data_IF_359702235058
#
_entry.id   IF_359702235058
#
_cell.length_a   1.000
_cell.length_b   1.000
_cell.length_c   1.000
_cell.angle_alpha   90.00
_cell.angle_beta   90.00
_cell.angle_gamma   90.00
#
_symmetry.space_group_name_H-M   'P 1'
#
loop_
_entity.id
_entity.type
_entity.pdbx_description
1 polymer ?
#
# COMPACT_ATOMS: atom_id res chain seq x y z
N UNK A 1 6.89 23.19 -2.39
CA UNK A 1 6.43 21.79 -4.04
C UNK A 1 5.53 21.40 -3.85
N UNK A 2 4.56 21.79 -4.72
CA UNK A 2 2.93 21.17 -4.59
C UNK A 2 2.82 20.37 -5.74
N UNK A 3 3.53 18.97 -5.96
CA UNK A 3 3.03 18.04 -6.90
C UNK A 3 1.79 17.67 -6.93
N UNK A 4 0.90 18.63 -7.75
CA UNK A 4 -0.29 17.64 -7.65
C UNK A 4 -0.22 17.37 -9.23
N UNK A 5 -0.93 16.10 -9.70
CA UNK A 5 -1.46 15.38 -10.64
C UNK A 5 -0.65 14.38 -11.42
N UNK A 6 -0.07 13.62 -10.93
CA UNK A 6 0.12 12.56 -11.54
C UNK A 6 1.03 10.95 -10.72
N UNK A 7 1.08 10.89 -9.23
CA UNK A 7 1.70 10.19 -8.85
C UNK A 7 0.80 9.22 -8.25
N UNK A 8 1.10 7.66 -8.17
CA UNK A 8 0.62 6.70 -7.93
C UNK A 8 2.17 6.18 -6.57
N UNK A 9 1.33 5.57 -5.45
CA UNK A 9 2.23 4.77 -4.62
C UNK A 9 1.32 3.59 -4.70
N UNK A 10 2.22 2.50 -5.11
CA UNK A 10 2.64 1.17 -4.99
C UNK A 10 2.95 0.63 -3.53
N UNK A 11 2.06 -0.38 -2.36
CA UNK A 11 2.27 -0.94 -1.73
C UNK A 11 2.37 -2.49 -1.71
N UNK A 12 3.50 -3.33 -1.42
CA UNK A 12 4.02 -4.50 -2.09
C UNK A 12 4.17 -4.81 -0.26
N UNK A 13 3.04 -5.84 -0.07
CA UNK A 13 3.20 -6.43 1.75
C UNK A 13 3.21 -7.68 0.94
N UNK A 14 4.04 -7.94 2.29
CA UNK A 14 4.18 -9.47 2.51
C UNK A 14 3.83 -10.17 3.92
N UNK A 15 2.81 -10.81 4.49
CA UNK A 15 2.44 -11.05 5.20
C UNK A 15 1.72 -12.91 5.63
N UNK A 16 1.67 -12.78 6.90
CA UNK A 16 1.26 -14.62 7.00
C UNK A 16 -0.92 -14.08 6.76
N UNK A 17 -0.95 -15.48 6.29
CA UNK A 17 -2.18 -15.23 6.14
C UNK A 17 -3.32 -15.33 7.14
N UNK A 18 -3.32 -14.18 8.30
CA UNK A 18 -4.12 -14.70 9.08
C UNK A 18 -5.53 -13.56 8.92
N UNK A 19 -6.73 -13.84 9.48
CA UNK A 19 -8.37 -13.25 8.63
C UNK A 19 -7.85 -11.69 8.54
N UNK A 20 -7.24 -11.26 10.21
CA UNK A 20 -7.44 -9.93 10.12
C UNK A 20 -6.34 -8.80 9.18
N UNK A 21 -5.53 -9.74 8.80
CA UNK A 21 -4.33 -8.63 8.46
C UNK A 21 -4.64 -7.96 7.08
N UNK A 22 -5.38 -8.09 6.62
CA UNK A 22 -6.12 -7.24 5.08
C UNK A 22 -7.25 -6.20 5.56
N UNK A 23 -7.62 -6.65 6.88
CA UNK A 23 -8.90 -5.34 7.73
C UNK A 23 -7.55 -4.46 8.18
N UNK A 24 -6.96 -4.91 8.71
CA UNK A 24 -6.02 -4.24 9.79
C UNK A 24 -4.90 -3.02 8.65
N UNK A 25 -4.54 -3.38 7.55
CA UNK A 25 -3.88 -2.77 6.13
C UNK A 25 -4.86 -2.03 5.96
N UNK A 26 -6.20 -2.23 5.50
CA UNK A 26 -7.03 -1.27 5.32
C UNK A 26 -7.44 0.01 6.09
N UNK A 27 -7.89 -1.01 7.37
CA UNK A 27 -7.53 0.49 8.00
C UNK A 27 -7.02 1.81 8.47
N UNK A 28 -5.61 1.25 8.34
CA UNK A 28 -4.55 2.62 8.20
C UNK A 28 -4.36 3.28 7.00
N UNK A 29 -5.22 2.79 5.99
CA UNK A 29 -5.44 3.86 4.82
C UNK A 29 -7.06 4.74 5.21
N UNK A 30 -7.93 4.00 5.71
CA UNK A 30 -9.42 4.92 6.14
C UNK A 30 -8.74 5.66 7.36
N UNK A 31 -7.77 5.68 8.21
CA UNK A 31 -7.67 6.50 9.01
C UNK A 31 -6.77 7.72 8.91
N UNK A 32 -6.00 7.58 8.01
CA UNK A 32 -5.19 8.61 7.02
C UNK A 32 -6.14 9.50 6.25
N UNK A 33 -7.13 8.65 5.48
CA UNK A 33 -7.62 9.43 4.41
C UNK A 33 -7.41 9.10 3.02
N UNK A 34 -7.01 8.60 2.84
CA UNK A 34 -6.03 7.96 2.10
C UNK A 34 -6.49 6.73 1.19
N UNK A 35 -7.33 6.85 0.19
CA UNK A 35 -7.98 6.22 -0.78
C UNK A 35 -7.16 5.00 -1.51
N UNK A 36 -7.51 4.20 -1.44
CA UNK A 36 -7.49 2.23 -1.83
C UNK A 36 -8.17 2.70 -3.36
N UNK A 37 -7.07 2.59 -4.37
CA UNK A 37 -7.95 2.42 -6.06
C UNK A 37 -7.91 1.11 -6.40
N UNK A 38 -6.68 0.40 -6.23
CA UNK A 38 -6.59 -1.67 -6.28
C UNK A 38 -6.04 -1.78 -5.16
N UNK A 39 -6.48 -2.92 -4.68
CA UNK A 39 -5.92 -3.89 -3.85
C UNK A 39 -6.26 -5.64 -4.85
N UNK A 40 -5.01 -6.04 -4.42
CA UNK A 40 -4.89 -7.38 -4.81
C UNK A 40 -4.60 -8.87 -3.39
N UNK A 41 -5.17 -8.61 -3.07
CA UNK A 41 -4.76 -10.17 -2.01
C UNK A 41 -4.51 -11.71 -2.51
N UNK A 42 -3.24 -11.97 -2.57
CA UNK A 42 -3.21 -13.52 -3.05
C UNK A 42 -2.17 -14.36 -2.08
N UNK A 43 -2.94 -15.78 -1.58
CA UNK A 43 -2.26 -16.08 -0.55
C UNK A 43 -1.57 -17.26 -1.48
N UNK A 44 0.02 -17.47 -0.75
CA UNK A 44 0.77 -18.32 -1.04
C UNK A 44 0.24 -19.93 -0.88
N UNK A 45 0.70 -20.88 -1.38
CA UNK A 45 1.05 -22.29 -0.82
C UNK A 45 1.59 -22.34 0.32
N UNK A 46 2.79 -21.64 0.70
CA UNK A 46 3.38 -21.36 1.96
C UNK A 46 2.73 -20.84 3.31
N UNK A 47 1.33 -20.71 3.08
CA UNK A 47 0.39 -20.16 3.79
C UNK A 47 0.93 -18.58 4.59
N UNK A 48 2.08 -17.67 2.90
CA UNK A 48 1.75 -16.68 2.96
C UNK A 48 0.83 -15.64 2.18
N UNK A 49 0.77 -14.40 2.55
CA UNK A 49 -0.10 -13.38 2.05
C UNK A 49 0.42 -12.51 1.40
N UNK A 50 0.33 -12.24 -0.40
CA UNK A 50 0.94 -11.49 -0.58
C UNK A 50 -0.36 -10.27 -1.16
N UNK A 51 -0.07 -8.96 -0.71
CA UNK A 51 -0.77 -7.85 -0.85
C UNK A 51 -0.64 -6.62 -1.67
N UNK A 52 -1.04 -6.16 -2.23
CA UNK A 52 -0.59 -5.20 -2.94
C UNK A 52 -1.62 -4.17 -3.20
N UNK A 53 -1.66 -3.06 -2.81
CA UNK A 53 -2.37 -1.68 -2.62
C UNK A 53 -1.54 -0.77 -3.67
N UNK A 54 -2.80 -0.38 -5.04
CA UNK A 54 -2.62 0.93 -4.94
C UNK A 54 -3.08 2.46 -4.74
N UNK A 55 -2.60 3.18 -4.44
CA UNK A 55 -3.31 4.86 -4.30
C UNK A 55 -2.88 6.22 -4.89
N UNK A 56 -3.73 6.76 -5.84
CA UNK A 56 -3.27 7.88 -6.36
C UNK A 56 -3.23 9.35 -4.89
N UNK A 57 -2.13 10.09 -6.06
CA UNK A 57 -1.93 11.36 -5.19
C UNK A 57 -1.71 11.60 -3.58
N UNK A 58 -0.65 10.62 -3.44
CA UNK A 58 -0.14 9.92 -2.27
C UNK A 58 1.78 11.39 -1.96
N UNK A 59 1.81 11.92 -1.20
CA UNK A 59 3.58 12.06 -0.68
C UNK A 59 4.23 11.50 -0.35
N UNK A 60 5.35 11.33 -0.78
CA UNK A 60 6.58 10.02 -0.61
C UNK A 60 6.66 9.96 1.35
N UNK A 61 6.59 11.25 1.95
CA UNK A 61 6.28 11.32 3.54
C UNK A 61 4.96 10.32 3.58
N UNK A 62 4.06 10.72 3.13
CA UNK A 62 2.90 10.09 3.72
C UNK A 62 2.68 8.38 3.23
N UNK A 63 3.46 8.09 2.09
CA UNK A 63 3.91 6.67 1.83
C UNK A 63 4.13 6.06 2.16
N UNK A 64 5.43 6.80 3.07
CA UNK A 64 6.39 6.54 4.13
C UNK A 64 6.31 5.53 5.72
N UNK A 65 4.92 7.16 5.84
CA UNK A 65 4.18 6.84 6.71
C UNK A 65 3.54 5.63 6.87
N UNK A 66 2.54 5.41 5.95
CA UNK A 66 1.27 4.07 5.89
C UNK A 66 2.63 2.79 6.17
N UNK A 67 3.78 2.85 4.85
CA UNK A 67 4.86 1.75 5.25
C UNK A 67 5.16 1.21 6.39
N UNK A 68 5.28 2.65 7.06
CA UNK A 68 6.25 2.09 8.13
C UNK A 68 4.64 2.06 9.79
N UNK A 69 3.57 2.14 9.58
CA UNK A 69 3.14 1.85 10.32
C UNK A 69 1.90 0.11 9.65
N UNK A 70 2.16 0.01 8.87
CA UNK A 70 1.90 -1.65 8.18
C UNK A 70 2.70 -2.76 8.46
N UNK A 71 4.11 -1.89 8.66
CA UNK A 71 5.36 -2.88 9.49
C UNK A 71 4.93 -3.05 10.84
N UNK A 72 4.39 -2.70 11.39
CA UNK A 72 3.88 -2.87 12.77
C UNK A 72 2.47 -3.63 12.85
N UNK A 73 2.52 -4.09 12.03
CA UNK A 73 1.43 -4.93 12.62
C UNK A 73 1.85 -6.46 12.35
N UNK A 74 1.91 -7.33 13.44
CA UNK A 74 2.48 -8.38 13.99
C UNK A 74 2.81 -9.27 13.07
N UNK A 75 1.40 -9.96 12.13
CA UNK A 75 1.77 -10.79 11.07
C UNK A 75 2.12 -10.26 9.51
N UNK A 76 2.81 -8.99 9.44
CA UNK A 76 3.43 -8.51 8.15
C UNK A 76 5.14 -8.97 8.56
N UNK A 77 5.70 -9.48 7.51
CA UNK A 77 6.86 -9.39 7.80
C UNK A 77 7.79 -8.39 6.48
N UNK A 78 7.24 -7.82 5.42
CA UNK A 78 7.84 -7.35 4.96
C UNK A 78 6.75 -6.38 3.95
N UNK A 79 7.16 -4.67 4.33
CA UNK A 79 6.55 -3.92 3.12
C UNK A 79 7.42 -3.03 2.61
N UNK A 80 7.15 -2.79 1.27
CA UNK A 80 7.91 -2.39 0.25
C UNK A 80 6.70 -1.20 -0.66
N UNK A 81 7.19 0.20 -0.38
CA UNK A 81 6.75 1.40 -0.99
C UNK A 81 7.24 1.65 -2.15
N UNK A 82 6.74 1.90 -3.50
CA UNK A 82 7.18 2.64 -4.71
C UNK A 82 6.37 3.62 -5.21
N UNK A 83 7.15 4.91 -5.32
CA UNK A 83 6.40 6.06 -5.64
C UNK A 83 6.26 6.07 -7.70
N UNK A 84 5.26 5.60 -8.31
CA UNK A 84 5.62 5.27 -10.26
C UNK A 84 4.94 6.97 -9.98
N UNK A 85 5.78 7.69 -10.94
CA UNK A 85 5.24 9.11 -11.69
C UNK A 85 4.41 8.70 -12.52
N UNK A 86 3.29 8.61 -12.83
CA UNK A 86 1.98 8.49 -14.30
C UNK A 86 2.56 9.36 -15.02
N UNK A 87 3.57 9.19 -16.09
CA UNK A 87 4.00 10.16 -17.17
C UNK A 87 2.70 10.41 -17.65
N UNK A 88 2.33 11.86 -18.59
CA UNK A 88 1.41 12.12 -19.59
C UNK A 88 1.47 11.26 -20.41
N UNK A 89 0.64 10.36 -21.01
CA UNK A 89 0.93 9.67 -22.43
C UNK A 89 0.85 11.31 -23.21
N UNK A 90 2.08 11.01 -24.13
CA UNK A 90 1.52 11.85 -24.75
C UNK A 90 1.29 11.49 -26.22
N UNK A 91 -0.05 12.39 -26.39
CA UNK A 91 -0.99 12.49 -27.47
C UNK A 91 -0.35 13.04 -28.81
#
# INVERSE_FOLDING_TARGET
MVFTSNTRARFSVQAEYEPSTLARILEIFNVKGVPCDSLMARMSQDGQQYIQLDTHDVADDTATNLANKMRQIVSVRSVRSEILVCLPKAS
#
